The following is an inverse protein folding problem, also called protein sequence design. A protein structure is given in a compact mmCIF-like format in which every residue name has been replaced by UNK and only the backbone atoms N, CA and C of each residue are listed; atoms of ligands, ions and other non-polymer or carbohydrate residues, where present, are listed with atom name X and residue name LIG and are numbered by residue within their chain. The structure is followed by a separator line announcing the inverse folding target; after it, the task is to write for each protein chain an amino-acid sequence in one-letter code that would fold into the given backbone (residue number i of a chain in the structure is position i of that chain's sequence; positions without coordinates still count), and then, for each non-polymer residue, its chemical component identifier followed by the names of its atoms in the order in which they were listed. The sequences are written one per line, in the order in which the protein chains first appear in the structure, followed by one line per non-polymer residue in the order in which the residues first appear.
data_IF_234216279463
#
_entry.id   IF_234216279463
#
_cell.length_a   1.000
_cell.length_b   1.000
_cell.length_c   1.000
_cell.angle_alpha   90.00
_cell.angle_beta   90.00
_cell.angle_gamma   90.00
#
_symmetry.space_group_name_H-M   'P 1'
#
loop_
_entity.id
_entity.type
_entity.pdbx_description
1 polymer ?
#
# COMPACT_ATOMS: atom_id res chain seq x y z
N UNK A 1 -16.05 3.11 16.49
CA UNK A 1 -15.38 4.55 16.44
C UNK A 1 -13.83 4.89 16.70
N UNK A 2 -13.28 4.31 15.00
CA UNK A 2 -12.03 4.95 15.23
C UNK A 2 -11.61 5.88 15.23
N UNK A 3 -11.49 6.56 15.87
CA UNK A 3 -11.02 8.38 15.78
C UNK A 3 -9.79 8.59 14.55
N UNK A 4 -10.04 9.27 13.64
CA UNK A 4 -9.34 9.84 12.63
C UNK A 4 -8.14 9.62 12.35
N UNK A 5 -7.92 9.57 10.84
CA UNK A 5 -6.36 9.23 10.18
C UNK A 5 -6.04 10.40 10.33
N UNK A 6 -5.03 10.81 10.93
CA UNK A 6 -4.37 12.15 11.08
C UNK A 6 -3.41 12.31 10.44
N UNK A 7 -4.06 13.05 9.38
CA UNK A 7 -3.84 14.18 8.29
C UNK A 7 -2.05 15.08 9.18
N UNK A 8 -0.90 14.29 9.14
CA UNK A 8 -0.05 14.82 9.37
C UNK A 8 -0.02 16.59 8.81
N UNK A 9 0.05 17.49 10.36
CA UNK A 9 0.05 18.84 9.82
C UNK A 9 1.68 19.38 8.97
N UNK A 10 0.80 20.13 8.13
CA UNK A 10 1.46 20.55 7.02
C UNK A 10 2.79 21.21 7.55
N UNK A 11 2.55 21.95 9.08
CA UNK A 11 4.16 22.40 9.88
C UNK A 11 5.23 21.34 9.40
N UNK A 12 5.32 20.12 9.67
CA UNK A 12 6.01 19.71 9.35
C UNK A 12 7.37 19.53 8.00
N UNK A 13 6.64 19.97 7.05
CA UNK A 13 7.34 20.67 5.89
C UNK A 13 7.91 21.80 5.63
N UNK A 14 7.65 22.78 6.44
CA UNK A 14 8.20 23.94 6.16
C UNK A 14 9.35 24.48 6.44
N UNK A 15 9.63 25.39 5.71
CA UNK A 15 11.07 25.41 4.88
C UNK A 15 12.21 25.20 5.36
N UNK A 16 12.48 25.60 6.58
CA UNK A 16 13.91 25.36 7.61
C UNK A 16 14.56 24.31 7.24
N UNK A 17 13.34 22.80 6.78
CA UNK A 17 14.34 21.57 6.74
C UNK A 17 14.53 21.08 5.88
N UNK A 18 14.79 22.76 4.81
CA UNK A 18 15.54 22.26 3.64
C UNK A 18 16.95 21.64 3.56
N UNK A 19 17.48 21.43 4.48
CA UNK A 19 19.04 21.20 4.76
C UNK A 19 19.23 19.56 4.49
N UNK A 20 18.40 19.09 4.70
CA UNK A 20 18.12 17.67 4.49
C UNK A 20 17.25 16.73 3.31
N UNK A 21 17.46 17.37 2.15
CA UNK A 21 16.20 16.81 1.51
C UNK A 21 16.93 14.70 0.70
N UNK A 22 16.04 14.03 0.97
CA UNK A 22 16.85 12.83 0.55
C UNK A 22 17.13 12.86 -0.83
N UNK A 23 18.20 11.91 -1.16
CA UNK A 23 18.63 11.75 -2.84
C UNK A 23 17.44 10.66 -3.33
N UNK A 24 16.75 9.69 -2.02
CA UNK A 24 15.77 8.84 -2.69
C UNK A 24 14.82 8.94 -1.57
N UNK A 25 13.63 8.88 -2.24
CA UNK A 25 11.75 8.59 -1.54
C UNK A 25 11.43 7.63 -2.12
N UNK A 26 10.82 7.20 -1.43
CA UNK A 26 9.95 5.63 -1.83
C UNK A 26 8.76 6.06 -1.25
N UNK A 27 7.25 6.20 -1.70
CA UNK A 27 6.19 6.53 -1.12
C UNK A 27 5.13 5.56 -1.25
N UNK A 28 4.68 4.48 -0.38
CA UNK A 28 3.91 3.49 -0.28
C UNK A 28 2.33 3.69 0.15
N UNK A 29 1.60 4.47 0.44
CA UNK A 29 0.15 5.15 0.91
C UNK A 29 -0.25 4.98 -0.14
N UNK A 30 -1.31 3.72 0.24
CA UNK A 30 -2.47 3.19 -0.49
C UNK A 30 -4.16 3.38 0.57
N UNK A 31 -4.64 3.71 -0.01
CA UNK A 31 -6.02 3.16 0.68
C UNK A 31 -6.65 2.45 -0.66
N UNK A 32 -7.28 1.46 0.01
CA UNK A 32 -8.24 0.39 -0.57
C UNK A 32 -9.35 1.12 -1.17
N UNK A 33 -9.39 0.77 -2.99
CA UNK A 33 -10.50 1.27 -3.19
C UNK A 33 -11.49 2.84 -3.19
N UNK A 34 -9.87 4.07 -2.86
CA UNK A 34 -10.01 5.32 -3.34
C UNK A 34 -8.68 5.60 -3.85
N UNK A 35 -8.41 6.94 -4.23
CA UNK A 35 -7.34 7.30 -4.97
C UNK A 35 -6.40 7.12 -3.80
N UNK A 36 -5.23 7.15 -4.38
CA UNK A 36 -4.16 7.39 -3.01
C UNK A 36 -3.90 9.00 -2.97
N UNK A 37 -3.52 9.06 -1.42
CA UNK A 37 -3.46 10.44 -1.14
C UNK A 37 -1.90 11.10 -1.93
N UNK A 38 -1.80 12.76 -1.90
CA UNK A 38 -0.73 13.04 -2.23
C UNK A 38 -0.27 13.67 -1.27
N UNK A 39 0.88 12.89 -1.24
CA UNK A 39 2.20 13.05 0.03
C UNK A 39 3.18 13.98 -0.42
N UNK A 40 3.75 14.36 -1.41
CA UNK A 40 4.65 15.37 -2.22
C UNK A 40 4.01 15.97 -3.45
N UNK A 41 4.50 17.47 -2.99
CA UNK A 41 3.65 18.11 -4.21
C UNK A 41 4.67 18.52 -5.21
N UNK A 42 4.49 19.29 -6.25
CA UNK A 42 5.11 19.68 -7.31
C UNK A 42 6.17 20.83 -6.97
N UNK A 43 6.00 21.77 -5.78
CA UNK A 43 7.38 22.65 -4.98
C UNK A 43 8.04 21.49 -4.32
N UNK A 44 7.78 20.34 -3.42
CA UNK A 44 8.80 19.41 -3.11
C UNK A 44 9.49 18.93 -3.75
N UNK A 45 8.85 18.11 -4.99
CA UNK A 45 9.94 17.50 -5.80
C UNK A 45 10.72 18.96 -6.72
N UNK A 46 10.45 20.04 -7.37
CA UNK A 46 11.32 20.94 -7.36
C UNK A 46 12.56 21.52 -6.44
N UNK A 47 12.03 21.66 -5.14
CA UNK A 47 13.86 21.47 -4.38
C UNK A 47 14.31 20.75 -4.29
N UNK A 48 14.36 19.62 -5.07
CA UNK A 48 14.98 17.94 -4.52
C UNK A 48 16.27 18.17 -5.48
N UNK A 49 17.32 17.48 -4.96
CA UNK A 49 18.70 17.88 -6.07
C UNK A 49 18.29 17.31 -7.45
N UNK A 50 19.48 17.73 -8.31
CA UNK A 50 19.19 16.77 -9.70
C UNK A 50 20.18 15.40 -9.57
N UNK A 51 19.41 14.46 -9.95
CA UNK A 51 19.62 13.15 -10.03
C UNK A 51 19.33 12.43 -8.70
N UNK A 52 18.24 12.99 -7.86
CA UNK A 52 16.94 12.02 -6.55
C UNK A 52 16.28 11.71 -7.45
N UNK A 53 16.08 10.64 -6.61
CA UNK A 53 14.99 9.80 -7.33
C UNK A 53 13.80 9.31 -6.13
N UNK A 54 12.83 9.35 -6.94
CA UNK A 54 11.27 9.05 -5.98
C UNK A 54 11.04 7.68 -6.38
N UNK A 55 10.28 7.11 -6.12
CA UNK A 55 9.39 5.64 -6.08
C UNK A 55 8.02 6.08 -5.63
N UNK A 56 6.93 5.73 -6.43
CA UNK A 56 5.96 5.98 -5.88
C UNK A 56 4.93 4.66 -6.18
N UNK A 57 4.88 3.94 -5.21
CA UNK A 57 4.19 2.14 -5.20
C UNK A 57 3.14 2.52 -5.42
N UNK A 58 2.27 3.97 -4.84
CA UNK A 58 0.97 3.56 -5.20
C UNK A 58 0.33 4.69 -6.61
N UNK A 59 1.29 4.19 -7.67
CA UNK A 59 1.02 4.85 -9.04
C UNK A 59 0.12 4.40 -9.91
N UNK A 60 -0.37 2.89 -9.34
CA UNK A 60 -2.11 2.47 -9.99
C UNK A 60 -3.12 3.02 -9.52
N UNK A 61 -3.36 3.73 -8.35
CA UNK A 61 -4.46 4.45 -7.81
C UNK A 61 -4.03 5.67 -7.66
N UNK A 62 -2.98 6.64 -8.44
CA UNK A 62 -3.31 7.99 -8.60
C UNK A 62 -1.93 9.17 -8.20
N UNK A 63 -1.46 7.87 -7.35
CA UNK A 63 0.23 8.05 -6.98
C UNK A 63 0.09 8.89 -5.87
N UNK A 64 1.25 9.30 -5.22
CA UNK A 64 1.58 9.83 -3.67
C UNK A 64 2.32 11.04 -4.52
N UNK A 65 2.46 11.16 -5.39
CA UNK A 65 4.06 12.22 -6.11
C UNK A 65 3.72 13.03 -6.84
N UNK A 66 3.22 14.22 -6.98
CA UNK A 66 3.35 15.02 -7.83
C UNK A 66 4.08 14.81 -9.50
N UNK A 67 3.51 14.88 -10.58
CA UNK A 67 3.81 14.28 -11.92
C UNK A 67 4.14 12.64 -12.04
N UNK A 68 3.84 11.80 -11.15
CA UNK A 68 3.70 10.40 -11.16
C UNK A 68 3.25 9.91 -12.73
N UNK A 69 4.02 9.26 -13.28
CA UNK A 69 2.67 8.48 -14.28
C UNK A 69 2.58 7.24 -14.58
N UNK A 70 2.05 6.48 -14.18
CA UNK A 70 2.07 4.77 -14.05
C UNK A 70 2.79 4.28 -14.92
N UNK A 71 3.22 2.85 -14.40
CA UNK A 71 4.15 2.54 -15.58
C UNK A 71 5.07 3.24 -16.47
N UNK A 72 5.57 4.29 -15.85
CA UNK A 72 6.55 5.14 -16.38
C UNK A 72 7.41 5.87 -15.47
N UNK A 73 8.82 6.35 -15.79
CA UNK A 73 9.59 6.93 -15.20
C UNK A 73 9.81 8.71 -15.88
N UNK A 74 9.04 9.37 -15.13
CA UNK A 74 8.87 10.90 -15.39
C UNK A 74 10.32 11.52 -14.83
N UNK A 75 10.94 12.74 -15.59
CA UNK A 75 12.35 13.35 -15.43
C UNK A 75 11.54 14.88 -14.71
N UNK A 76 11.76 15.19 -13.71
CA UNK A 76 11.21 16.94 -13.53
C UNK A 76 12.42 17.41 -12.89
N UNK A 77 12.94 18.38 -13.81
CA UNK A 77 14.19 18.97 -13.23
C UNK A 77 15.18 18.25 -12.86
N UNK A 78 15.58 17.52 -13.64
CA UNK A 78 16.71 16.07 -13.11
C UNK A 78 16.02 15.17 -11.82
N UNK A 79 14.98 15.45 -11.78
CA UNK A 79 14.37 14.18 -10.60
C UNK A 79 13.62 13.30 -10.89
N UNK A 80 14.49 12.00 -11.05
CA UNK A 80 14.32 10.81 -11.63
C UNK A 80 12.62 10.70 -10.54
N UNK A 81 11.33 10.73 -11.04
CA UNK A 81 10.16 9.77 -10.65
C UNK A 81 9.61 8.62 -11.44
N UNK A 82 9.40 7.90 -10.87
CA UNK A 82 9.48 6.00 -11.25
C UNK A 82 8.18 6.00 -10.42
N UNK A 83 7.02 5.75 -11.47
CA UNK A 83 5.70 5.19 -10.86
C UNK A 83 5.17 3.54 -11.37
N UNK A 84 5.96 2.31 -10.54
CA UNK A 84 6.02 1.28 -11.29
C UNK A 84 4.31 0.92 -11.08
N UNK A 85 3.94 -0.30 -11.90
CA UNK A 85 2.79 -0.65 -11.75
C UNK A 85 3.17 -2.44 -11.68
N UNK A 86 2.25 -3.00 -11.19
CA UNK A 86 2.26 -4.49 -11.18
C UNK A 86 3.46 -5.15 -10.24
N UNK A 87 3.81 -4.39 -9.34
CA UNK A 87 4.97 -4.38 -8.70
C UNK A 87 5.62 -5.69 -8.19
N UNK A 88 4.33 -6.84 -7.72
CA UNK A 88 4.88 -8.21 -7.39
C UNK A 88 5.01 -9.24 -8.85
N UNK A 89 4.21 -8.87 -10.06
CA UNK A 89 5.30 -9.66 -11.40
C UNK A 89 6.40 -9.13 -11.64
N UNK A 90 7.15 -7.93 -11.00
CA UNK A 90 8.91 -7.62 -11.09
C UNK A 90 9.54 -8.89 -10.34
N UNK A 91 8.39 -9.20 -9.15
CA UNK A 91 9.58 -10.06 -8.63
C UNK A 91 8.82 -11.65 -7.91
N UNK A 92 8.33 -12.02 -8.91
CA UNK A 92 7.53 -13.50 -8.51
C UNK A 92 8.00 -13.91 -7.82
N UNK A 93 9.12 -14.76 -6.96
CA UNK A 93 9.35 -15.52 -6.49
C UNK A 93 9.43 -14.89 -4.37
N UNK A 94 9.32 -13.31 -4.33
CA UNK A 94 9.51 -13.16 -3.59
C UNK A 94 8.15 -12.80 -3.03
N UNK A 95 7.62 -11.92 -4.09
CA UNK A 95 5.97 -12.04 -3.74
C UNK A 95 4.86 -13.44 -3.71
N UNK A 96 5.04 -14.38 -4.38
CA UNK A 96 4.79 -15.73 -4.08
C UNK A 96 4.89 -16.35 -2.52
N UNK A 97 6.55 -16.07 -2.00
CA UNK A 97 6.95 -16.33 -0.88
C UNK A 97 6.12 -15.56 0.19
N UNK A 98 6.07 -14.27 -0.10
CA UNK A 98 4.95 -13.74 1.06
C UNK A 98 3.41 -13.80 0.83
N UNK A 99 3.32 -14.07 -0.14
CA UNK A 99 1.28 -14.67 -0.40
C UNK A 99 1.55 -16.00 0.42
N UNK A 100 2.04 -17.33 0.55
CA UNK A 100 2.35 -18.14 0.90
C UNK A 100 2.50 -18.14 2.57
N UNK A 101 3.34 -17.53 3.06
CA UNK A 101 2.95 -17.02 4.10
C UNK A 101 1.69 -16.60 4.98
N UNK A 102 1.07 -15.65 4.50
CA UNK A 102 -0.07 -15.02 4.71
C UNK A 102 -1.27 -16.25 4.67
N UNK A 103 -1.35 -17.24 3.30
CA UNK A 103 -2.09 -18.33 3.32
C UNK A 103 -1.74 -19.57 4.43
N UNK A 104 -0.52 -20.05 4.71
CA UNK A 104 -0.13 -20.72 6.26
C UNK A 104 -0.65 -20.17 7.13
N UNK A 105 -0.62 -18.66 7.29
CA UNK A 105 -1.12 -18.22 8.44
C UNK A 105 -2.43 -18.19 8.87
N UNK A 106 -2.99 -18.07 7.62
CA UNK A 106 -4.76 -18.33 7.78
C UNK A 106 -4.96 -19.72 7.85
N UNK A 107 -4.69 -21.42 7.48
CA UNK A 107 -4.60 -22.68 7.73
C UNK A 107 -4.14 -22.36 9.18
N UNK A 108 -3.05 -21.98 9.91
CA UNK A 108 -3.14 -22.08 11.17
C UNK A 108 -4.44 -21.79 12.17
N UNK A 109 -4.47 -20.63 11.59
CA UNK A 109 -6.20 -20.07 12.42
C UNK A 109 -7.62 -21.01 12.01
N UNK A 110 -7.81 -21.47 10.52
CA UNK A 110 -8.74 -22.67 10.60
C UNK A 110 -8.58 -24.03 10.91
N UNK A 111 -7.62 -24.10 10.57
CA UNK A 111 -7.61 -25.97 10.96
C UNK A 111 -6.98 -26.30 12.76
N UNK A 112 -7.62 -26.99 13.02
CA UNK A 112 -7.45 -27.93 14.14
C UNK A 112 -6.53 -28.85 13.88
N UNK A 113 -4.92 -28.50 14.05
CA UNK A 113 -3.67 -29.03 13.50
C UNK A 113 -3.25 -30.62 14.62
N UNK A 114 -4.59 -31.12 15.61
CA UNK A 114 -4.59 -32.20 16.47
C UNK A 114 -5.53 -33.38 15.75
N UNK A 115 -6.52 -32.69 15.46
CA UNK A 115 -7.57 -33.35 14.56
C UNK A 115 -7.37 -33.03 13.19
N UNK A 116 -6.82 -32.73 12.32
CA UNK A 116 -6.84 -32.03 10.95
C UNK A 116 -8.26 -32.14 10.43
N UNK A 117 -9.15 -31.21 10.96
CA UNK A 117 -10.29 -31.08 10.67
C UNK A 117 -10.90 -29.27 10.80
N UNK A 118 -11.30 -28.44 9.77
CA UNK A 118 -11.49 -27.32 9.42
C UNK A 118 -12.39 -26.84 11.01
N UNK A 119 -12.12 -25.81 11.42
CA UNK A 119 -12.85 -25.28 12.55
C UNK A 119 -12.45 -23.65 12.18
N UNK A 120 -13.72 -22.95 11.73
CA UNK A 120 -14.18 -21.63 11.57
C UNK A 120 -15.28 -20.91 13.12
N UNK A 121 -13.99 -20.34 13.99
CA UNK A 121 -14.46 -19.69 14.67
C UNK A 121 -14.63 -18.07 14.34
N UNK A 122 -16.00 -17.84 14.17
CA UNK A 122 -16.72 -16.23 13.39
C UNK A 122 -16.30 -15.79 14.46
N UNK A 123 -16.15 -15.48 15.86
CA UNK A 123 -15.36 -14.66 16.75
C UNK A 123 -14.51 -14.36 16.59
N UNK A 124 -13.22 -14.81 15.79
CA UNK A 124 -11.93 -14.09 15.36
C UNK A 124 -12.15 -13.49 14.42
N UNK A 125 -11.81 -12.39 14.29
CA UNK A 125 -11.99 -11.10 13.32
C UNK A 125 -11.51 -11.25 12.01
N UNK A 126 -10.57 -11.94 11.74
CA UNK A 126 -9.95 -12.29 10.72
C UNK A 126 -10.99 -13.57 9.61
N UNK A 127 -10.96 -14.18 10.67
CA UNK A 127 -12.25 -15.16 10.16
C UNK A 127 -13.45 -14.65 9.55
N UNK A 128 -14.09 -13.90 10.57
CA UNK A 128 -15.21 -13.10 10.20
C UNK A 128 -15.03 -12.32 8.96
N UNK A 129 -13.97 -11.97 9.11
CA UNK A 129 -13.77 -10.50 7.81
C UNK A 129 -13.76 -10.98 6.03
N UNK A 130 -12.78 -12.82 6.18
CA UNK A 130 -12.83 -12.99 5.29
C UNK A 130 -13.65 -13.94 4.70
N UNK A 131 -14.54 -14.17 5.45
CA UNK A 131 -15.58 -15.11 5.16
C UNK A 131 -16.81 -14.94 4.63
N UNK A 132 -16.41 -14.37 3.05
CA UNK A 132 -17.91 -13.74 2.39
C UNK A 132 -19.19 -14.95 2.21
N UNK A 133 -19.02 -16.42 2.32
CA UNK A 133 -20.20 -17.12 2.37
C UNK A 133 -19.75 -18.38 3.37
N UNK A 134 -21.06 -18.95 3.82
CA UNK A 134 -20.57 -20.17 4.89
C UNK A 134 -22.54 -20.67 4.77
N UNK A 135 -22.47 -22.33 4.55
CA UNK A 135 -23.65 -23.09 4.43
C UNK A 135 -24.58 -22.49 3.50
N UNK A 136 -24.25 -21.91 2.44
CA UNK A 136 -24.88 -21.26 1.25
C UNK A 136 -25.70 -19.89 1.68
N UNK A 137 -25.33 -19.04 2.69
CA UNK A 137 -25.55 -17.89 3.04
C UNK A 137 -24.55 -17.00 3.06
N UNK A 138 -24.81 -15.90 2.52
CA UNK A 138 -23.34 -14.97 1.92
C UNK A 138 -23.87 -14.41 3.43
N UNK A 139 -22.49 -14.29 4.18
CA UNK A 139 -21.99 -13.42 5.49
C UNK A 139 -21.69 -12.02 5.22
N UNK A 140 -21.12 -11.52 4.33
CA UNK A 140 -20.21 -9.83 3.60
C UNK A 140 -20.69 -9.50 2.34
N UNK A 141 -20.99 -8.54 1.95
CA UNK A 141 -20.98 -7.55 0.79
C UNK A 141 -20.90 -7.95 -0.31
N UNK A 142 -21.34 -8.85 -1.02
CA UNK A 142 -21.86 -9.61 -1.72
C UNK A 142 -23.37 -9.28 -2.26
N UNK A 143 -23.78 -8.24 -1.61
CA UNK A 143 -25.27 -7.64 -1.87
C UNK A 143 -25.26 -6.28 -1.67
N UNK A 144 -24.40 -5.29 -2.37
CA UNK A 144 -24.68 -4.10 -1.91
C UNK A 144 -24.09 -3.36 -3.29
#
# INVERSE_FOLDING_TARGET
GVPGGGVLPNSLMSAPALNILPDAVITTAAIPGRPAPLLMTADMVAVMRPGSVVIGLAAESGGNVAGTVAGEVVNVNGVSINGPINVPSSMPFDASQLYSRNVMALFDLIIDKKEGTLNLDFEDEVIDAICVAHEGEARHGLGA
#
